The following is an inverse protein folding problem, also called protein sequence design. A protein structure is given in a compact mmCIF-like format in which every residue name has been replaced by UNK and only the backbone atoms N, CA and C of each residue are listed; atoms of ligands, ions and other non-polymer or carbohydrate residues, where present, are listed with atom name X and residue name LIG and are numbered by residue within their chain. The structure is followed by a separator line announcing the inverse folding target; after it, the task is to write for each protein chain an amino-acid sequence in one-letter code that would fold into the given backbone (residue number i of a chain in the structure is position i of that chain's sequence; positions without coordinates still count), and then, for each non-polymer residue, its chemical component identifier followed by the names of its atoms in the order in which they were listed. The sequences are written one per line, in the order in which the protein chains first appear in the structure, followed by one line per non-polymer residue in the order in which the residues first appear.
data_IF_724622635114
#
_entry.id   IF_724622635114
#
_cell.length_a   1.000
_cell.length_b   1.000
_cell.length_c   1.000
_cell.angle_alpha   90.00
_cell.angle_beta   90.00
_cell.angle_gamma   90.00
#
_symmetry.space_group_name_H-M   'P 1'
#
loop_
_entity.id
_entity.type
_entity.pdbx_description
1 polymer ?
#
# COMPACT_ATOMS: atom_id res chain seq x y z
N UNK A 1 20.79 -23.71 40.23
CA UNK A 1 20.34 -22.97 38.95
C UNK A 1 20.43 -23.59 37.62
N UNK A 2 19.79 -24.17 37.00
CA UNK A 2 19.57 -25.20 35.99
C UNK A 2 20.52 -24.00 34.30
N UNK A 3 21.48 -24.16 34.34
CA UNK A 3 22.30 -23.72 32.84
C UNK A 3 21.74 -24.44 31.84
N UNK A 4 21.16 -25.16 31.68
CA UNK A 4 20.48 -25.94 30.17
C UNK A 4 19.51 -24.81 29.80
N UNK A 5 18.69 -24.06 30.30
CA UNK A 5 17.52 -22.91 29.74
C UNK A 5 18.13 -22.21 28.79
N UNK A 6 19.20 -21.44 29.45
CA UNK A 6 19.86 -20.48 29.23
C UNK A 6 19.82 -20.17 27.76
N UNK A 7 20.76 -21.44 27.00
CA UNK A 7 21.34 -21.25 25.55
C UNK A 7 19.80 -21.31 24.89
N UNK A 8 18.52 -21.99 24.70
CA UNK A 8 17.56 -22.00 23.65
C UNK A 8 17.05 -20.80 23.47
N UNK A 9 17.15 -19.99 24.76
CA UNK A 9 16.46 -18.75 25.15
C UNK A 9 17.63 -17.38 24.00
N UNK A 10 19.01 -17.76 24.30
CA UNK A 10 19.85 -17.04 23.55
C UNK A 10 19.80 -17.03 22.12
N UNK A 11 19.46 -18.31 21.32
CA UNK A 11 19.22 -18.49 20.20
C UNK A 11 17.90 -17.98 19.44
N UNK A 12 16.96 -18.21 20.49
CA UNK A 12 15.74 -17.40 20.06
C UNK A 12 16.11 -15.56 20.27
N UNK A 13 16.27 -15.35 21.16
CA UNK A 13 16.60 -13.88 20.74
C UNK A 13 17.67 -13.65 19.81
N UNK A 14 18.10 -14.07 18.92
CA UNK A 14 19.67 -13.38 18.04
C UNK A 14 18.79 -13.94 17.03
N UNK A 15 17.57 -15.26 16.99
CA UNK A 15 16.99 -15.09 15.86
C UNK A 15 15.66 -14.03 15.22
N UNK A 16 15.40 -13.70 16.96
CA UNK A 16 14.00 -12.56 16.88
C UNK A 16 14.74 -11.20 15.88
N UNK A 17 16.54 -10.93 16.49
CA UNK A 17 16.94 -9.79 16.34
C UNK A 17 17.14 -9.80 15.02
N UNK A 18 17.73 -11.02 14.07
CA UNK A 18 17.83 -11.27 13.16
C UNK A 18 16.14 -10.67 12.37
N UNK A 19 15.85 -11.32 12.36
CA UNK A 19 13.95 -11.35 11.71
C UNK A 19 13.59 -9.96 11.78
N UNK A 20 13.98 -9.02 13.15
CA UNK A 20 13.57 -7.37 13.09
C UNK A 20 14.74 -6.55 12.10
N UNK A 21 15.64 -7.16 11.82
CA UNK A 21 16.61 -6.64 11.44
C UNK A 21 16.53 -6.64 9.56
N UNK A 22 15.88 -7.99 9.17
CA UNK A 22 15.70 -8.20 8.16
C UNK A 22 13.99 -7.48 7.54
N UNK A 23 13.27 -7.15 8.57
CA UNK A 23 12.47 -6.62 8.53
C UNK A 23 12.38 -5.05 8.25
N UNK A 24 13.55 -4.06 9.28
CA UNK A 24 14.08 -3.19 9.18
C UNK A 24 14.51 -2.73 7.59
N UNK A 25 15.02 -3.97 7.24
CA UNK A 25 16.06 -3.76 5.99
C UNK A 25 15.06 -3.60 5.07
N UNK A 26 14.04 -4.30 4.84
CA UNK A 26 12.72 -4.31 3.65
C UNK A 26 12.00 -3.27 3.89
N UNK A 27 12.10 -2.43 5.24
CA UNK A 27 11.55 -1.30 5.01
C UNK A 27 12.11 -0.38 4.93
N UNK A 28 13.15 0.01 4.95
CA UNK A 28 14.68 0.69 4.44
C UNK A 28 14.44 0.65 2.93
N UNK A 29 14.14 -0.45 2.67
CA UNK A 29 14.51 -0.70 0.64
C UNK A 29 13.01 -0.35 -0.17
N UNK A 30 12.27 -0.02 0.91
CA UNK A 30 10.86 0.10 0.06
C UNK A 30 10.90 1.79 0.54
N UNK A 31 11.15 2.68 1.13
CA UNK A 31 11.46 4.04 1.04
C UNK A 31 12.41 4.21 0.25
N UNK A 32 13.29 3.04 0.19
CA UNK A 32 14.56 3.68 -1.01
C UNK A 32 13.80 4.04 -2.25
N UNK A 33 12.61 2.81 -2.23
CA UNK A 33 11.83 2.61 -3.71
C UNK A 33 11.14 4.19 -3.78
N UNK A 34 10.29 4.53 -2.56
CA UNK A 34 9.36 6.07 -2.34
C UNK A 34 10.10 7.31 -2.60
N UNK A 35 11.12 7.20 -2.09
CA UNK A 35 12.78 8.14 -3.00
C UNK A 35 12.59 8.36 -3.74
N UNK A 36 13.32 7.34 -4.65
CA UNK A 36 13.13 7.39 -5.80
C UNK A 36 12.38 7.42 -7.13
N UNK A 37 10.86 7.37 -6.71
CA UNK A 37 10.06 7.48 -7.61
C UNK A 37 9.14 9.08 -7.13
N UNK A 38 10.00 9.74 -6.49
CA UNK A 38 9.34 11.31 -6.20
C UNK A 38 10.40 12.12 -7.22
N UNK A 39 11.53 11.43 -8.16
CA UNK A 39 12.53 12.00 -9.21
C UNK A 39 11.68 11.44 -10.44
N UNK A 40 11.55 9.89 -10.37
CA UNK A 40 11.62 8.84 -11.52
C UNK A 40 10.14 8.18 -11.85
N UNK A 41 9.29 8.52 -12.64
CA UNK A 41 8.05 7.90 -13.10
C UNK A 41 8.04 6.17 -12.74
N UNK A 42 7.25 5.51 -12.23
CA UNK A 42 7.51 3.81 -12.15
C UNK A 42 7.13 3.22 -13.50
N UNK A 43 7.95 2.80 -14.23
CA UNK A 43 7.70 1.85 -15.84
C UNK A 43 6.72 1.17 -15.66
N UNK A 44 6.05 -0.08 -14.20
CA UNK A 44 5.46 -0.17 -14.49
C UNK A 44 4.77 -0.19 -12.49
N UNK A 45 4.43 -1.08 -12.23
CA UNK A 45 3.53 -1.09 -10.35
C UNK A 45 3.36 -2.63 -10.60
N UNK A 46 3.21 -3.23 -8.99
CA UNK A 46 3.85 -4.12 -8.85
C UNK A 46 1.86 -5.02 -8.88
N UNK A 47 1.01 -3.71 -9.04
CA UNK A 47 -0.21 -4.17 -9.09
C UNK A 47 -0.58 -4.56 -10.79
N UNK A 48 0.39 -3.59 -11.46
CA UNK A 48 -0.20 -3.89 -13.03
C UNK A 48 0.59 -5.32 -13.83
N UNK A 49 1.89 -5.63 -12.66
CA UNK A 49 2.68 -6.60 -12.92
C UNK A 49 1.46 -7.84 -13.12
N UNK A 50 0.87 -8.22 -11.96
CA UNK A 50 0.28 -8.93 -11.28
C UNK A 50 -1.26 -9.07 -12.44
N UNK A 51 -1.82 -7.97 -12.69
CA UNK A 51 -2.60 -7.89 -13.51
C UNK A 51 -2.32 -8.09 -14.99
N UNK A 52 -1.05 -7.90 -15.53
CA UNK A 52 -0.66 -8.09 -16.87
C UNK A 52 -0.67 -10.22 -16.87
N UNK A 53 0.21 -10.06 -15.89
CA UNK A 53 0.30 -11.76 -15.92
C UNK A 53 -0.87 -12.33 -15.99
N UNK A 54 -1.98 -12.45 -15.12
CA UNK A 54 -3.59 -12.72 -15.01
C UNK A 54 -3.93 -12.57 -16.80
N UNK A 55 -4.03 -11.57 -17.24
CA UNK A 55 -4.11 -11.00 -18.40
C UNK A 55 -3.44 -12.24 -19.27
N UNK A 56 -2.73 -12.74 -19.43
CA UNK A 56 -1.05 -12.81 -20.46
C UNK A 56 -1.51 -14.88 -19.81
N UNK A 57 -2.11 -15.19 -19.24
CA UNK A 57 -2.98 -16.78 -19.22
C UNK A 57 -3.89 -16.84 -19.67
N UNK A 58 -4.51 -15.76 -19.79
CA UNK A 58 -5.81 -15.93 -21.30
C UNK A 58 -5.73 -15.58 -22.43
N UNK A 59 -4.65 -14.68 -22.58
CA UNK A 59 -4.50 -14.33 -23.55
C UNK A 59 -2.65 -14.01 -23.69
N UNK A 60 -1.72 -14.65 -24.01
CA UNK A 60 -0.63 -14.62 -23.96
C UNK A 60 0.23 -13.80 -24.83
N UNK A 61 -0.47 -12.56 -25.91
CA UNK A 61 -0.08 -11.77 -26.71
C UNK A 61 -0.61 -10.30 -26.03
N UNK A 62 -1.09 -10.42 -24.71
CA UNK A 62 -1.14 -9.33 -24.05
C UNK A 62 -0.22 -8.45 -23.34
N UNK A 63 -0.21 -7.04 -23.28
CA UNK A 63 0.86 -6.42 -23.22
C UNK A 63 0.09 -5.01 -22.18
N UNK A 64 1.01 -4.12 -21.68
CA UNK A 64 0.65 -3.27 -20.56
C UNK A 64 0.65 -2.04 -21.84
N UNK A 65 -0.54 -1.15 -21.69
CA UNK A 65 -0.22 0.24 -22.45
C UNK A 65 -0.42 1.46 -21.31
N UNK A 66 0.52 2.14 -21.73
CA UNK A 66 0.71 3.02 -20.72
C UNK A 66 1.46 4.50 -21.43
N UNK A 67 0.68 5.57 -20.64
CA UNK A 67 1.32 6.54 -21.60
C UNK A 67 1.68 7.92 -20.08
N UNK A 68 2.37 8.23 -19.82
CA UNK A 68 2.45 9.16 -18.80
C UNK A 68 1.81 10.62 -19.50
N UNK A 69 1.21 11.26 -18.34
CA UNK A 69 1.06 12.71 -18.82
C UNK A 69 1.36 13.19 -17.51
N UNK A 70 1.99 14.43 -18.11
CA UNK A 70 2.11 15.84 -17.08
C UNK A 70 0.66 16.07 -16.19
N UNK A 71 1.26 16.15 -14.65
CA UNK A 71 -0.20 16.33 -13.50
C UNK A 71 -0.74 17.88 -14.33
N UNK A 72 -0.14 19.04 -14.95
CA UNK A 72 -0.32 20.09 -15.53
C UNK A 72 -1.33 19.79 -16.92
N UNK A 73 -1.40 19.28 -17.70
CA UNK A 73 -2.17 18.65 -18.80
C UNK A 73 -3.10 17.39 -18.16
N UNK A 74 -3.31 17.31 -16.94
CA UNK A 74 -4.84 16.42 -17.14
C UNK A 74 -5.45 16.88 -16.34
N UNK A 75 -6.96 17.34 -17.35
CA UNK A 75 -8.34 18.31 -16.60
C UNK A 75 -8.21 18.42 -15.16
N UNK A 76 -8.78 19.46 -14.54
CA UNK A 76 -9.10 19.99 -13.63
C UNK A 76 -10.34 19.09 -13.24
N UNK A 77 -11.32 18.74 -13.95
CA UNK A 77 -12.39 18.16 -13.52
C UNK A 77 -12.11 16.84 -13.56
N UNK A 78 -11.48 16.22 -14.22
CA UNK A 78 -10.76 14.93 -13.60
C UNK A 78 -10.24 14.86 -12.45
N UNK A 79 -9.41 15.37 -12.40
CA UNK A 79 -8.48 15.22 -10.60
C UNK A 79 -9.79 15.59 -9.66
N UNK A 80 -11.03 16.48 -9.88
CA UNK A 80 -11.50 16.49 -8.72
C UNK A 80 -12.43 15.11 -8.84
N UNK A 81 -12.95 14.67 -9.77
CA UNK A 81 -13.71 13.83 -10.28
C UNK A 81 -13.46 12.67 -9.40
N UNK A 82 -12.04 12.46 -9.25
CA UNK A 82 -11.25 11.40 -9.05
C UNK A 82 -11.53 11.34 -7.48
N UNK A 83 -10.80 12.83 -6.93
CA UNK A 83 -11.16 13.09 -5.73
C UNK A 83 -12.60 12.83 -4.66
N UNK A 84 -13.57 13.36 -5.14
CA UNK A 84 -14.78 13.29 -5.26
C UNK A 84 -15.57 11.52 -4.54
N UNK A 85 -15.08 10.91 -5.95
CA UNK A 85 -15.24 9.39 -5.93
C UNK A 85 -14.58 8.32 -5.15
N UNK A 86 -13.27 8.64 -4.77
CA UNK A 86 -12.46 7.74 -4.12
C UNK A 86 -12.37 8.31 -2.66
N UNK A 87 -12.12 9.68 -2.82
CA UNK A 87 -11.54 10.08 -1.25
C UNK A 87 -12.00 11.34 -1.11
N UNK A 88 -13.50 11.87 -0.69
CA UNK A 88 -13.70 13.12 -0.71
C UNK A 88 -13.34 14.20 0.38
N UNK A 89 -12.28 13.25 1.29
CA UNK A 89 -11.74 14.32 2.04
C UNK A 89 -10.55 14.26 2.09
N UNK A 90 -9.62 14.09 0.95
CA UNK A 90 -8.34 13.90 1.04
C UNK A 90 -7.75 14.66 1.06
N UNK A 91 -7.88 15.93 1.00
CA UNK A 91 -7.11 17.65 1.51
C UNK A 91 -7.69 17.49 2.96
N UNK A 92 -7.99 17.05 3.64
CA UNK A 92 -8.64 17.70 5.00
C UNK A 92 -7.68 16.19 6.02
N UNK A 93 -6.91 15.47 5.19
CA UNK A 93 -6.30 14.33 6.48
C UNK A 93 -5.05 13.89 5.75
N UNK A 94 -4.47 13.42 6.41
CA UNK A 94 -2.52 12.51 6.24
C UNK A 94 -2.49 11.38 5.96
N UNK A 95 -2.96 10.60 4.77
CA UNK A 95 -3.21 9.30 4.14
C UNK A 95 -4.06 8.27 4.61
N UNK A 96 -5.23 8.99 6.06
CA UNK A 96 -6.29 7.88 6.77
C UNK A 96 -6.83 8.80 7.36
N UNK A 97 -8.32 8.62 6.54
CA UNK A 97 -9.52 9.13 6.64
C UNK A 97 -9.95 8.36 7.60
N UNK A 98 -9.74 8.45 9.32
CA UNK A 98 -10.29 8.00 10.19
C UNK A 98 -11.73 7.60 10.31
N UNK A 99 -12.32 8.80 10.01
CA UNK A 99 -13.90 9.35 10.38
C UNK A 99 -14.87 8.52 9.51
N UNK A 100 -14.03 8.45 8.28
CA UNK A 100 -14.43 7.40 7.00
C UNK A 100 -14.23 6.37 7.49
N UNK A 101 -13.06 5.34 7.59
CA UNK A 101 -13.01 4.25 8.17
C UNK A 101 -14.04 3.44 9.43
N UNK A 102 -14.23 4.63 10.37
CA UNK A 102 -15.27 4.53 11.08
C UNK A 102 -16.48 4.48 10.47
N UNK A 103 -16.67 5.22 9.87
CA UNK A 103 -18.11 4.96 9.61
C UNK A 103 -18.47 3.69 8.67
N UNK A 104 -17.29 3.31 7.91
CA UNK A 104 -17.27 2.31 6.74
C UNK A 104 -17.72 1.08 7.52
N UNK A 105 -16.83 0.91 8.93
CA UNK A 105 -17.23 -0.25 9.90
C UNK A 105 -18.32 -0.01 10.05
N UNK A 106 -18.96 0.92 11.12
CA UNK A 106 -20.48 0.72 11.78
C UNK A 106 -21.13 0.20 10.19
N UNK A 107 -21.20 0.90 8.87
CA UNK A 107 -22.23 0.85 8.10
C UNK A 107 -22.57 -1.14 7.58
N UNK A 108 -21.11 -1.42 7.25
CA UNK A 108 -20.72 -2.89 7.34
C UNK A 108 -21.17 -3.73 8.46
N UNK A 109 -21.06 -3.13 9.46
CA UNK A 109 -21.41 -3.95 10.54
C UNK A 109 -22.90 -3.96 10.59
N UNK A 110 -23.75 -2.73 10.74
CA UNK A 110 -25.49 -2.85 10.31
C UNK A 110 -25.57 -3.63 9.26
N UNK A 111 -25.26 -4.03 7.83
CA UNK A 111 -25.32 -4.43 6.84
C UNK A 111 -25.10 -5.84 6.73
N UNK A 112 -24.51 -6.31 7.58
CA UNK A 112 -23.85 -7.80 8.00
C UNK A 112 -22.58 -8.01 7.07
N UNK A 113 -22.53 -7.22 6.03
CA UNK A 113 -21.39 -7.44 4.98
C UNK A 113 -20.73 -6.38 4.26
N UNK A 114 -19.57 -6.43 3.65
CA UNK A 114 -18.99 -5.24 3.41
C UNK A 114 -19.72 -4.93 2.03
N UNK A 115 -20.24 -3.55 2.62
CA UNK A 115 -20.92 -2.55 1.60
C UNK A 115 -20.04 -1.17 1.22
N UNK A 116 -19.48 -0.73 2.25
CA UNK A 116 -18.60 0.39 1.91
C UNK A 116 -16.67 0.21 2.09
N UNK A 117 -16.01 0.64 1.38
CA UNK A 117 -14.53 0.67 2.07
C UNK A 117 -14.58 1.90 2.41
N UNK A 118 -13.12 2.08 3.36
CA UNK A 118 -12.49 3.31 4.35
C UNK A 118 -11.09 3.29 3.75
N UNK A 119 -10.61 3.25 2.42
CA UNK A 119 -9.37 3.32 2.28
C UNK A 119 -9.55 4.47 1.48
N UNK A 120 -8.21 5.19 1.67
CA UNK A 120 -7.75 6.52 1.03
C UNK A 120 -7.32 6.54 -0.38
N UNK A 121 -7.14 7.63 -0.80
CA UNK A 121 -6.66 7.29 -2.36
C UNK A 121 -4.73 6.88 -1.86
N UNK A 122 -4.42 7.46 -1.02
CA UNK A 122 -2.86 7.01 -0.70
C UNK A 122 -2.27 5.58 -0.38
N UNK A 123 -3.37 5.31 0.70
CA UNK A 123 -3.59 3.70 0.59
C UNK A 123 -3.65 2.68 -0.54
N UNK A 124 -4.87 3.63 -1.77
CA UNK A 124 -4.80 3.04 -2.61
C UNK A 124 -3.83 2.65 -3.60
N UNK A 125 -2.64 3.76 -3.66
CA UNK A 125 -1.22 4.33 -3.90
C UNK A 125 -0.67 3.52 -3.46
N UNK A 126 -0.49 3.36 -1.97
CA UNK A 126 0.96 2.58 -1.34
C UNK A 126 0.45 1.31 -2.23
N UNK A 127 -0.90 0.24 -2.17
CA UNK A 127 -1.20 -0.84 -2.63
C UNK A 127 -0.85 -1.35 -3.78
N UNK A 128 -1.19 -0.26 -4.88
CA UNK A 128 -1.06 0.12 -6.13
C UNK A 128 0.84 -0.59 -6.36
N UNK A 129 1.49 0.74 -5.85
CA UNK A 129 2.81 0.40 -6.27
C UNK A 129 3.73 -0.43 -5.90
N UNK A 130 3.14 -1.52 -4.57
CA UNK A 130 3.89 -1.93 -3.95
C UNK A 130 3.60 -3.67 -3.59
N UNK A 131 2.18 -3.59 -3.53
CA UNK A 131 1.45 -4.99 -2.90
C UNK A 131 0.48 -5.54 -3.88
N UNK A 132 0.01 -7.04 -2.96
CA UNK A 132 -0.74 -8.09 -3.93
C UNK A 132 -2.15 -7.23 -3.82
N UNK A 133 -3.21 -7.65 -4.51
CA UNK A 133 -4.54 -7.82 -4.46
C UNK A 133 -5.30 -8.72 -3.23
N UNK A 134 -4.58 -8.69 -2.48
CA UNK A 134 -4.80 -9.86 -1.33
C UNK A 134 -5.77 -9.17 -0.31
N UNK A 135 -6.24 -9.86 0.16
CA UNK A 135 -7.29 -8.88 1.40
C UNK A 135 -6.36 -9.41 2.91
N UNK A 136 -5.00 -9.80 2.86
CA UNK A 136 -4.96 -9.91 4.60
C UNK A 136 -4.77 -8.79 5.30
N UNK A 137 -4.78 -9.38 6.97
CA UNK A 137 -4.16 -8.53 7.95
C UNK A 137 -3.33 -8.01 7.58
N UNK A 138 -1.71 -8.64 7.24
CA UNK A 138 0.00 -8.29 7.22
C UNK A 138 -0.28 -7.17 6.21
N UNK A 139 -1.15 -7.63 5.08
CA UNK A 139 -1.22 -7.18 3.71
C UNK A 139 -1.45 -5.33 3.89
N UNK A 140 -2.33 -5.19 4.54
CA UNK A 140 -3.23 -4.24 5.63
C UNK A 140 -2.21 -3.39 6.33
N UNK A 141 -1.81 -4.18 7.56
CA UNK A 141 -0.65 -3.27 8.05
C UNK A 141 0.71 -2.36 7.29
N UNK A 142 1.40 -3.86 6.18
CA UNK A 142 2.54 -3.57 5.56
C UNK A 142 1.85 -1.87 4.12
N UNK A 143 0.39 -2.06 3.98
CA UNK A 143 0.00 -0.97 3.37
C UNK A 143 0.03 0.26 3.94
N UNK A 144 -0.28 0.03 5.37
CA UNK A 144 -0.29 1.71 6.33
C UNK A 144 0.91 2.03 5.97
N UNK A 145 1.96 1.20 6.86
CA UNK A 145 3.58 1.68 6.82
C UNK A 145 3.98 2.75 5.25
N UNK A 146 3.41 1.99 4.17
CA UNK A 146 3.83 2.37 3.56
C UNK A 146 3.24 3.61 2.77
N UNK A 147 2.14 3.73 3.05
CA UNK A 147 1.26 5.03 3.20
C UNK A 147 1.65 6.00 4.04
N UNK A 148 2.32 5.93 5.07
CA UNK A 148 3.35 6.91 5.99
C UNK A 148 4.35 7.29 5.01
N UNK A 149 5.16 6.61 4.43
CA UNK A 149 6.42 6.98 3.87
C UNK A 149 5.97 7.42 2.34
N UNK A 150 4.60 7.21 1.96
CA UNK A 150 4.58 8.52 0.76
C UNK A 150 3.52 9.96 1.11
N UNK A 151 3.35 10.02 2.09
CA UNK A 151 2.62 10.94 2.70
C UNK A 151 3.44 11.75 3.78
N UNK A 152 5.01 11.28 3.86
CA UNK A 152 5.96 11.72 4.34
C UNK A 152 6.98 12.71 3.14
N UNK A 153 6.85 11.93 2.21
CA UNK A 153 8.13 12.07 1.18
C UNK A 153 7.68 13.02 -0.08
N UNK A 154 5.99 12.43 -0.35
CA UNK A 154 5.49 12.94 -1.45
C UNK A 154 3.89 13.92 -1.64
N UNK A 155 4.31 14.74 0.39
CA UNK A 155 3.13 15.72 0.41
C UNK A 155 3.67 16.73 0.00
#
# INVERSE_FOLDING_TARGET
MRPALRLPVLWLKRLLLGLFGLLLLYQLWLFGWVLWWNWVNPESTRFMEIRLAELQVKDPGAQLKKQWVDYGKISNHLKRALIVSEDGLFIHHEGFDWDGIQKAIEKNQKKGKIVAGGSTISQQLAKNLFLTPSKTPWRKAQEAIITLMLETVWS
#
